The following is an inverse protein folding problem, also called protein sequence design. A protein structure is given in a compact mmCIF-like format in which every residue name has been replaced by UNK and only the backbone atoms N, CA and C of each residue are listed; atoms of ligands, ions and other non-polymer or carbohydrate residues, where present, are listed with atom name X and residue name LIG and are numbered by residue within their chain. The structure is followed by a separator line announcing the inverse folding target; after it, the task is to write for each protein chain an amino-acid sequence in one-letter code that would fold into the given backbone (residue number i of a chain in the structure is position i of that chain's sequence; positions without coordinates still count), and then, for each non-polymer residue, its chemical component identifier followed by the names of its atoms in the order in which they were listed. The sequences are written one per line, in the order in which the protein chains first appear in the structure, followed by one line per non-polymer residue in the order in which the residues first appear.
data_IF_933365783620
#
_entry.id   IF_933365783620
#
_cell.length_a   1.000
_cell.length_b   1.000
_cell.length_c   1.000
_cell.angle_alpha   90.00
_cell.angle_beta   90.00
_cell.angle_gamma   90.00
#
_symmetry.space_group_name_H-M   'P 1'
#
loop_
_entity.id
_entity.type
_entity.pdbx_description
1 polymer ?
#
# COMPACT_ATOMS: atom_id res chain seq x y z
N UNK A 1 80.35 -8.83 -31.62
CA UNK A 1 80.32 -8.59 -30.45
C UNK A 1 78.92 -8.81 -29.39
N UNK A 2 78.51 -8.17 -29.84
CA UNK A 2 77.15 -7.62 -29.24
C UNK A 2 75.71 -8.68 -29.70
N UNK A 3 76.19 -9.10 -31.12
CA UNK A 3 74.97 -10.04 -31.16
C UNK A 3 75.32 -11.68 -30.34
N UNK A 4 76.31 -12.03 -30.21
CA UNK A 4 76.86 -12.73 -30.31
C UNK A 4 76.42 -13.20 -28.45
N UNK A 5 76.95 -12.34 -27.71
CA UNK A 5 76.45 -12.38 -26.43
C UNK A 5 74.91 -12.09 -25.98
N UNK A 6 74.08 -11.77 -26.80
CA UNK A 6 72.80 -11.64 -26.95
C UNK A 6 72.55 -12.90 -27.18
N UNK A 7 72.94 -13.81 -27.90
CA UNK A 7 72.52 -15.12 -28.50
C UNK A 7 72.66 -16.43 -27.51
N UNK A 8 73.92 -15.86 -26.54
CA UNK A 8 74.26 -16.68 -24.94
C UNK A 8 73.35 -16.42 -23.94
N UNK A 9 72.72 -14.92 -23.82
CA UNK A 9 72.03 -14.91 -22.93
C UNK A 9 70.37 -15.38 -22.89
N UNK A 10 70.02 -15.11 -25.09
CA UNK A 10 68.76 -16.70 -24.82
C UNK A 10 69.07 -17.90 -24.45
N UNK A 11 70.47 -18.64 -24.96
CA UNK A 11 70.35 -20.00 -24.57
C UNK A 11 69.86 -20.52 -22.82
N UNK A 12 70.87 -19.05 -22.15
CA UNK A 12 70.88 -19.55 -21.07
C UNK A 12 69.22 -19.56 -20.29
N UNK A 13 68.62 -18.26 -20.69
CA UNK A 13 67.36 -18.04 -21.08
C UNK A 13 66.07 -19.25 -21.08
N UNK A 14 66.61 -20.12 -22.15
CA UNK A 14 65.70 -21.06 -22.61
C UNK A 14 65.96 -22.28 -21.84
N UNK A 15 67.61 -22.36 -21.20
CA UNK A 15 67.95 -23.58 -20.43
C UNK A 15 67.00 -23.70 -19.03
N UNK A 16 66.43 -22.08 -18.61
CA UNK A 16 65.89 -21.54 -17.23
C UNK A 16 64.34 -22.02 -17.29
N UNK A 17 63.93 -21.95 -18.95
CA UNK A 17 62.55 -21.74 -19.02
C UNK A 17 62.34 -23.53 -19.24
N UNK A 18 63.03 -24.36 -19.62
CA UNK A 18 62.85 -26.07 -19.72
C UNK A 18 62.69 -26.39 -18.42
N UNK A 19 63.25 -25.86 -16.97
CA UNK A 19 63.68 -26.25 -16.06
C UNK A 19 62.16 -26.06 -15.22
N UNK A 20 61.55 -24.95 -15.71
CA UNK A 20 60.39 -24.48 -15.06
C UNK A 20 58.78 -25.24 -15.19
N UNK A 21 58.50 -25.79 -13.90
CA UNK A 21 56.67 -26.24 -14.45
C UNK A 21 55.90 -25.27 -14.44
N UNK A 22 55.07 -24.99 -15.56
CA UNK A 22 54.19 -23.96 -15.79
C UNK A 22 53.15 -23.64 -17.34
N UNK A 23 52.56 -24.38 -17.68
CA UNK A 23 52.50 -24.07 -19.20
C UNK A 23 52.17 -22.55 -19.74
N UNK A 24 51.29 -21.58 -18.97
CA UNK A 24 51.07 -20.77 -19.65
C UNK A 24 52.22 -19.58 -19.19
N UNK A 25 53.18 -20.07 -18.59
CA UNK A 25 54.57 -19.02 -18.27
C UNK A 25 55.53 -19.00 -19.27
N UNK A 26 55.38 -20.69 -19.70
CA UNK A 26 56.46 -20.84 -20.14
C UNK A 26 56.24 -20.89 -21.88
N UNK A 27 55.06 -20.95 -22.36
CA UNK A 27 54.13 -20.09 -23.45
C UNK A 27 54.75 -18.91 -24.00
N UNK A 28 54.45 -18.01 -23.37
CA UNK A 28 54.40 -16.47 -23.05
C UNK A 28 55.82 -16.15 -23.31
N UNK A 29 56.73 -16.90 -22.62
CA UNK A 29 58.25 -16.77 -22.36
C UNK A 29 58.83 -17.54 -23.55
N UNK A 30 58.35 -18.73 -23.84
CA UNK A 30 58.82 -19.85 -25.60
C UNK A 30 58.25 -18.47 -26.79
N UNK A 31 57.05 -17.65 -26.74
CA UNK A 31 57.03 -16.67 -27.82
C UNK A 31 58.23 -15.25 -27.90
N UNK A 32 58.58 -15.07 -26.34
CA UNK A 32 59.33 -13.35 -26.60
C UNK A 32 60.83 -14.38 -26.91
N UNK A 33 61.29 -15.29 -26.95
CA UNK A 33 62.35 -16.32 -26.81
C UNK A 33 62.81 -16.00 -28.72
N UNK A 34 61.45 -17.29 -29.37
CA UNK A 34 61.72 -17.11 -30.05
C UNK A 34 61.60 -15.96 -31.40
N UNK A 35 60.66 -14.98 -31.01
CA UNK A 35 60.85 -13.49 -31.63
C UNK A 35 62.27 -12.87 -31.46
N UNK A 36 62.45 -12.82 -29.94
CA UNK A 36 64.20 -11.66 -29.94
C UNK A 36 65.56 -12.94 -30.62
N UNK A 37 64.94 -14.48 -30.89
CA UNK A 37 65.99 -15.41 -31.92
C UNK A 37 65.75 -14.48 -33.44
N UNK A 38 64.22 -14.34 -33.78
CA UNK A 38 64.23 -13.83 -35.46
C UNK A 38 64.66 -12.51 -35.30
N UNK A 39 64.17 -11.74 -34.39
CA UNK A 39 65.49 -10.08 -34.18
C UNK A 39 67.02 -10.51 -34.92
N UNK A 40 67.63 -10.85 -33.75
CA UNK A 40 69.02 -11.43 -33.75
C UNK A 40 69.35 -11.89 -35.16
N UNK A 41 68.59 -12.99 -35.96
CA UNK A 41 69.06 -13.79 -37.40
C UNK A 41 68.67 -12.48 -38.53
N UNK A 42 67.54 -11.63 -37.99
CA UNK A 42 67.56 -10.23 -38.81
C UNK A 42 68.25 -9.35 -38.98
N UNK A 43 68.83 -8.79 -37.96
CA UNK A 43 70.02 -7.51 -37.65
C UNK A 43 71.24 -8.77 -38.42
N UNK A 44 71.26 -10.05 -38.24
CA UNK A 44 72.61 -10.78 -39.16
C UNK A 44 72.52 -10.84 -40.40
N UNK A 45 71.46 -10.49 -40.98
CA UNK A 45 71.23 -10.43 -42.53
C UNK A 45 70.81 -12.16 -42.98
N UNK A 46 70.65 -12.83 -41.69
CA UNK A 46 69.97 -14.16 -41.74
C UNK A 46 68.66 -14.26 -41.81
N UNK A 47 68.07 -14.27 -42.78
CA UNK A 47 66.94 -14.02 -43.34
C UNK A 47 65.95 -15.26 -43.44
N UNK A 48 66.14 -16.70 -43.57
CA UNK A 48 66.21 -18.28 -43.25
C UNK A 48 66.24 -18.78 -41.75
N UNK A 49 67.31 -17.56 -40.92
CA UNK A 49 67.07 -18.33 -39.63
C UNK A 49 65.82 -17.44 -38.53
N UNK A 50 65.96 -15.89 -39.54
CA UNK A 50 64.97 -15.41 -38.80
C UNK A 50 63.67 -15.57 -39.25
N UNK A 51 62.89 -16.44 -40.07
CA UNK A 51 61.97 -16.97 -41.07
C UNK A 51 61.64 -18.19 -39.49
N UNK A 52 62.26 -19.33 -39.56
CA UNK A 52 62.13 -20.42 -39.02
C UNK A 52 61.83 -19.97 -37.27
N UNK A 53 62.56 -18.60 -36.50
CA UNK A 53 62.67 -18.27 -35.55
C UNK A 53 60.58 -17.56 -35.27
N UNK A 54 60.54 -17.27 -36.32
CA UNK A 54 58.99 -16.28 -36.42
C UNK A 54 58.45 -17.11 -36.67
N UNK A 55 58.04 -18.22 -37.33
CA UNK A 55 57.69 -19.36 -37.56
C UNK A 55 56.91 -20.11 -35.76
N UNK A 56 58.18 -20.29 -35.56
CA UNK A 56 58.15 -20.68 -34.17
C UNK A 56 57.17 -20.42 -32.99
N UNK A 57 57.79 -18.99 -33.33
CA UNK A 57 57.01 -18.04 -32.74
C UNK A 57 55.08 -18.27 -32.63
N UNK A 58 54.67 -17.87 -33.99
CA UNK A 58 53.48 -17.70 -34.61
C UNK A 58 52.82 -19.71 -33.89
N UNK A 59 53.27 -20.60 -34.14
CA UNK A 59 52.97 -21.51 -34.00
C UNK A 59 52.69 -21.59 -31.91
N UNK A 60 53.62 -20.99 -31.15
CA UNK A 60 53.80 -20.97 -29.76
C UNK A 60 52.63 -20.03 -29.52
N UNK A 61 52.24 -18.89 -30.41
CA UNK A 61 51.06 -17.94 -29.99
C UNK A 61 49.88 -18.75 -30.18
N UNK A 62 49.43 -18.88 -30.99
CA UNK A 62 48.17 -20.00 -31.62
C UNK A 62 48.27 -21.46 -30.85
N UNK A 63 48.88 -21.98 -30.17
CA UNK A 63 48.84 -23.03 -29.02
C UNK A 63 48.48 -22.45 -27.57
N UNK A 64 48.92 -21.60 -27.48
CA UNK A 64 48.98 -20.67 -26.39
C UNK A 64 47.23 -19.43 -26.88
N UNK A 65 46.78 -19.85 -27.52
CA UNK A 65 45.43 -18.73 -28.43
C UNK A 65 45.91 -17.73 -27.92
N UNK A 66 47.18 -16.88 -27.85
CA UNK A 66 47.53 -15.98 -27.93
C UNK A 66 47.02 -14.66 -28.87
N UNK A 67 46.00 -14.36 -29.05
CA UNK A 67 45.99 -13.59 -30.59
C UNK A 67 46.84 -12.33 -31.16
N UNK A 68 46.70 -11.23 -29.88
CA UNK A 68 47.65 -10.60 -30.14
C UNK A 68 49.32 -10.52 -30.63
N UNK A 69 49.68 -11.90 -30.25
CA UNK A 69 50.77 -12.15 -29.99
C UNK A 69 50.98 -12.84 -31.52
N UNK A 70 49.95 -13.65 -32.38
CA UNK A 70 50.03 -14.03 -33.38
C UNK A 70 49.90 -12.83 -34.06
N UNK A 71 48.91 -12.26 -33.84
CA UNK A 71 49.44 -10.48 -34.95
C UNK A 71 50.81 -10.19 -34.78
N UNK A 72 51.62 -9.93 -33.92
CA UNK A 72 53.02 -9.73 -34.06
C UNK A 72 53.58 -10.74 -34.76
N UNK A 73 53.56 -11.96 -34.75
CA UNK A 73 54.18 -12.98 -35.21
C UNK A 73 54.07 -12.85 -36.96
N UNK A 74 52.68 -12.68 -37.26
CA UNK A 74 52.29 -12.77 -38.71
C UNK A 74 53.16 -11.18 -39.33
N UNK A 75 53.15 -10.06 -38.60
CA UNK A 75 53.64 -9.47 -38.87
C UNK A 75 55.36 -9.33 -39.10
N UNK A 76 56.16 -10.07 -38.65
CA UNK A 76 57.43 -10.52 -38.55
C UNK A 76 57.78 -11.33 -39.50
N UNK A 77 56.47 -12.33 -39.63
CA UNK A 77 57.09 -13.22 -40.82
C UNK A 77 56.69 -12.99 -42.07
N UNK A 78 55.64 -12.07 -42.21
CA UNK A 78 55.87 -10.75 -43.59
C UNK A 78 57.23 -10.35 -44.22
N UNK A 79 57.48 -9.48 -42.55
CA UNK A 79 58.76 -9.07 -43.56
C UNK A 79 59.85 -9.62 -43.31
N UNK A 80 60.26 -10.81 -42.93
CA UNK A 80 61.33 -11.81 -43.19
C UNK A 80 61.00 -12.58 -44.73
N UNK A 81 59.79 -12.78 -44.63
CA UNK A 81 59.22 -13.35 -46.47
C UNK A 81 59.91 -12.18 -47.48
N UNK A 82 59.55 -11.29 -47.26
CA UNK A 82 60.09 -9.99 -48.10
C UNK A 82 61.57 -9.59 -47.96
N UNK A 83 61.85 -10.01 -47.18
CA UNK A 83 63.66 -10.21 -47.11
C UNK A 83 63.54 -11.54 -48.08
N UNK A 84 63.39 -12.37 -47.96
CA UNK A 84 63.81 -13.43 -48.95
C UNK A 84 63.31 -13.73 -50.35
N UNK A 85 62.69 -12.13 -50.80
CA UNK A 85 61.72 -12.08 -52.23
C UNK A 85 60.75 -12.53 -52.41
N UNK A 86 60.26 -13.38 -51.05
CA UNK A 86 59.21 -14.50 -51.09
C UNK A 86 57.81 -13.34 -50.30
N UNK A 87 57.49 -12.87 -52.15
CA UNK A 87 56.12 -11.90 -51.62
C UNK A 87 55.09 -12.51 -51.66
N UNK A 88 54.89 -13.41 -52.08
CA UNK A 88 53.42 -14.43 -52.24
C UNK A 88 53.10 -14.73 -50.55
N UNK A 89 54.16 -15.60 -50.26
CA UNK A 89 53.96 -15.79 -49.05
C UNK A 89 54.17 -14.58 -47.59
N UNK A 90 54.83 -13.37 -48.39
CA UNK A 90 54.52 -12.21 -47.28
C UNK A 90 53.34 -11.76 -47.23
N UNK A 91 52.31 -12.10 -48.37
CA UNK A 91 51.15 -10.94 -48.20
C UNK A 91 49.70 -12.03 -47.66
N UNK A 92 50.21 -13.71 -47.60
CA UNK A 92 49.67 -14.27 -47.45
C UNK A 92 49.64 -13.49 -45.41
N UNK A 93 50.67 -13.82 -44.95
CA UNK A 93 50.47 -13.13 -43.46
C UNK A 93 50.20 -11.87 -43.25
N UNK A 94 50.49 -11.13 -44.55
CA UNK A 94 49.79 -9.30 -43.69
C UNK A 94 48.04 -9.62 -44.39
N UNK A 95 47.58 -10.09 -45.01
CA UNK A 95 46.23 -10.70 -44.84
C UNK A 95 45.36 -11.04 -43.62
N UNK A 96 46.36 -12.56 -43.43
CA UNK A 96 46.19 -13.12 -42.13
C UNK A 96 46.18 -12.32 -40.70
N UNK A 97 47.15 -11.32 -40.66
CA UNK A 97 47.18 -10.14 -39.84
C UNK A 97 45.78 -9.61 -40.03
N UNK A 98 45.44 -9.12 -41.27
CA UNK A 98 44.74 -7.79 -41.01
C UNK A 98 43.36 -8.58 -40.71
N UNK A 99 42.85 -9.67 -41.23
CA UNK A 99 41.88 -10.00 -40.68
C UNK A 99 41.48 -10.96 -39.59
N UNK A 100 42.60 -10.74 -38.58
CA UNK A 100 42.23 -11.22 -37.09
C UNK A 100 42.62 -9.62 -36.22
N UNK A 101 43.05 -8.28 -36.79
CA UNK A 101 43.09 -7.43 -36.82
C UNK A 101 41.44 -6.46 -36.68
N UNK A 102 40.89 -6.96 -37.80
CA UNK A 102 40.06 -6.78 -38.17
C UNK A 102 38.62 -7.09 -37.19
N UNK A 103 38.52 -8.57 -37.11
CA UNK A 103 38.15 -9.20 -35.75
C UNK A 103 37.47 -9.12 -34.49
N UNK A 104 39.66 -8.69 -34.04
CA UNK A 104 39.16 -8.28 -32.91
C UNK A 104 38.77 -6.81 -32.24
N UNK A 105 38.87 -5.94 -33.61
CA UNK A 105 38.30 -4.47 -33.03
C UNK A 105 36.93 -4.50 -33.69
N UNK A 106 36.22 -5.32 -34.77
CA UNK A 106 34.71 -5.23 -34.85
C UNK A 106 33.84 -5.94 -33.21
N UNK A 107 34.71 -6.96 -32.73
CA UNK A 107 34.07 -7.47 -31.01
C UNK A 107 34.56 -6.33 -30.45
N UNK A 108 35.42 -5.56 -30.09
CA UNK A 108 35.59 -4.35 -29.23
C UNK A 108 34.42 -3.73 -29.06
N UNK A 109 33.98 -3.23 -31.02
CA UNK A 109 33.38 -2.07 -31.15
C UNK A 109 31.82 -2.50 -30.69
N UNK A 110 31.58 -3.85 -31.10
CA UNK A 110 30.20 -4.43 -30.70
C UNK A 110 30.21 -4.50 -29.32
N UNK A 111 30.96 -5.07 -28.58
CA UNK A 111 30.92 -4.74 -26.63
C UNK A 111 30.40 -3.94 -26.11
N UNK A 112 31.40 -2.36 -26.83
CA UNK A 112 31.09 -1.34 -26.57
C UNK A 112 29.86 -0.74 -26.92
N UNK A 113 29.45 -0.95 -27.95
CA UNK A 113 27.73 -0.42 -28.34
C UNK A 113 26.43 -1.37 -27.01
N UNK A 114 27.06 -2.34 -27.15
CA UNK A 114 26.36 -3.32 -26.07
C UNK A 114 25.80 -2.69 -24.68
N UNK A 115 27.31 -2.54 -24.56
CA UNK A 115 27.41 -1.59 -22.99
C UNK A 115 26.68 -0.16 -22.84
N UNK A 116 27.07 0.42 -24.00
CA UNK A 116 25.89 1.72 -24.16
C UNK A 116 24.52 1.78 -23.85
N UNK A 117 24.11 0.21 -25.12
CA UNK A 117 22.64 0.60 -24.86
C UNK A 117 22.69 -0.20 -23.62
N UNK A 118 22.50 -1.15 -23.09
CA UNK A 118 22.62 -1.58 -21.54
C UNK A 118 22.60 -0.19 -20.53
N UNK A 119 23.41 0.60 -20.39
CA UNK A 119 23.45 1.32 -19.82
C UNK A 119 22.49 2.66 -20.19
N UNK A 120 22.11 2.75 -21.37
CA UNK A 120 20.75 3.86 -21.31
C UNK A 120 19.74 2.85 -21.34
N UNK A 121 19.54 1.97 -21.62
CA UNK A 121 18.15 1.03 -21.07
C UNK A 121 17.89 1.31 -19.63
N UNK A 122 19.16 1.00 -18.86
CA UNK A 122 18.99 0.95 -17.37
C UNK A 122 18.44 2.49 -16.70
N UNK A 123 19.18 3.56 -17.06
CA UNK A 123 18.98 4.49 -17.14
C UNK A 123 17.51 4.74 -17.67
N UNK A 124 16.75 4.66 -18.38
CA UNK A 124 15.56 5.13 -19.01
C UNK A 124 14.83 3.93 -18.14
N UNK A 125 14.48 2.84 -17.70
CA UNK A 125 14.37 2.30 -16.43
C UNK A 125 14.00 2.58 -15.39
N UNK A 126 15.20 3.20 -15.01
CA UNK A 126 15.38 4.06 -13.57
C UNK A 126 13.92 5.59 -13.71
N UNK A 127 14.42 5.86 -14.66
CA UNK A 127 13.05 7.63 -15.07
C UNK A 127 12.24 7.08 -14.91
N UNK A 128 11.83 5.69 -15.72
CA UNK A 128 10.13 5.74 -15.83
C UNK A 128 10.08 5.18 -14.22
N UNK A 129 10.65 4.25 -13.80
CA UNK A 129 10.37 3.84 -12.58
C UNK A 129 10.12 5.30 -11.35
N UNK A 130 10.95 6.06 -11.53
CA UNK A 130 10.59 7.03 -10.32
C UNK A 130 9.28 8.15 -10.99
N UNK A 131 9.09 7.94 -12.00
CA UNK A 131 7.91 8.58 -12.82
C UNK A 131 6.99 7.86 -12.10
N UNK A 132 6.59 6.55 -12.10
CA UNK A 132 5.35 5.87 -11.78
C UNK A 132 4.88 5.96 -10.42
N UNK A 133 6.53 5.56 -9.53
CA UNK A 133 6.44 6.09 -8.05
C UNK A 133 6.04 7.69 -7.29
N UNK A 134 5.64 8.74 -7.92
CA UNK A 134 5.94 10.02 -7.96
C UNK A 134 3.95 9.82 -8.02
N UNK A 135 3.44 9.36 -9.62
CA UNK A 135 2.65 9.70 -9.93
C UNK A 135 1.05 8.84 -9.10
N UNK A 136 2.19 7.28 -8.72
CA UNK A 136 1.12 6.79 -7.31
C UNK A 136 0.90 7.33 -6.40
N UNK A 137 2.09 7.82 -5.49
CA UNK A 137 1.97 8.59 -4.56
C UNK A 137 0.86 10.01 -4.91
N UNK A 138 1.20 10.89 -5.67
CA UNK A 138 -0.09 11.58 -6.17
C UNK A 138 -1.56 11.30 -5.96
N UNK A 139 -1.48 9.69 -6.87
CA UNK A 139 -3.33 9.03 -7.30
C UNK A 139 -3.09 9.26 -5.53
N UNK A 140 -2.78 8.07 -4.57
CA UNK A 140 -3.07 7.75 -3.32
C UNK A 140 -3.43 9.23 -2.47
N UNK A 141 -2.46 10.17 -2.73
CA UNK A 141 -3.02 11.40 -1.91
C UNK A 141 -4.19 12.39 -2.13
N UNK A 142 -4.80 12.18 -3.72
CA UNK A 142 -5.73 12.67 -4.24
C UNK A 142 -6.92 11.49 -3.84
N UNK A 143 -6.64 10.21 -3.93
CA UNK A 143 -7.84 8.86 -3.36
C UNK A 143 -8.00 9.35 -1.65
N UNK A 144 -7.12 9.37 -1.25
CA UNK A 144 -7.61 9.61 0.04
C UNK A 144 -8.08 11.13 0.36
N UNK A 145 -8.09 12.15 0.05
CA UNK A 145 -8.40 13.26 -0.20
C UNK A 145 -10.25 13.47 -0.01
N UNK A 146 -10.40 12.34 -1.68
CA UNK A 146 -11.59 12.10 -2.25
C UNK A 146 -12.38 11.80 -1.13
N UNK A 147 -11.70 10.73 -0.71
CA UNK A 147 -12.67 9.94 0.45
C UNK A 147 -12.98 10.54 1.45
N UNK A 148 -12.12 10.91 1.85
CA UNK A 148 -12.12 12.12 3.15
C UNK A 148 -13.41 13.27 2.97
N UNK A 149 -13.31 13.80 1.89
CA UNK A 149 -14.40 14.69 1.61
C UNK A 149 -15.84 14.05 1.21
N UNK A 150 -15.79 13.32 0.75
CA UNK A 150 -16.94 11.97 0.44
C UNK A 150 -17.79 11.71 1.91
N UNK A 151 -16.71 11.49 2.59
CA UNK A 151 -17.45 11.09 4.21
C UNK A 151 -17.93 12.50 4.90
N UNK A 152 -17.11 13.18 4.54
CA UNK A 152 -17.88 14.70 5.08
C UNK A 152 -18.91 15.11 4.55
N UNK A 153 -19.29 14.96 3.44
CA UNK A 153 -20.39 15.17 2.42
C UNK A 153 -22.03 14.11 2.59
N UNK A 154 -21.42 12.72 2.96
CA UNK A 154 -22.16 11.88 3.85
C UNK A 154 -22.90 12.47 4.71
N UNK A 155 -21.79 12.61 5.84
CA UNK A 155 -22.43 13.28 7.30
C UNK A 155 -23.21 14.60 7.22
N UNK A 156 -22.85 15.19 6.62
CA UNK A 156 -23.45 16.50 6.28
C UNK A 156 -25.02 16.11 5.23
N UNK A 157 -25.09 14.96 4.82
CA UNK A 157 -26.46 14.80 4.05
C UNK A 157 -26.83 14.26 5.18
N UNK A 158 -26.80 13.27 5.84
CA UNK A 158 -27.21 12.85 7.03
C UNK A 158 -27.65 13.57 7.91
N UNK A 159 -27.11 14.64 8.13
CA UNK A 159 -27.50 15.69 9.19
C UNK A 159 -28.49 16.41 8.81
N UNK A 160 -28.35 16.76 7.64
CA UNK A 160 -29.73 17.91 6.74
C UNK A 160 -31.05 16.83 6.72
N UNK A 161 -30.57 15.29 6.39
CA UNK A 161 -32.19 14.76 6.62
C UNK A 161 -32.79 14.52 7.93
N UNK A 162 -31.86 14.45 9.02
CA UNK A 162 -32.13 14.42 9.96
C UNK A 162 -33.27 15.83 10.33
N UNK A 163 -32.41 16.28 10.35
CA UNK A 163 -32.73 17.57 10.75
C UNK A 163 -34.24 18.31 10.15
N UNK A 164 -34.30 17.46 8.56
CA UNK A 164 -35.23 17.87 7.79
C UNK A 164 -36.71 17.14 8.31
N UNK A 165 -36.26 16.00 9.29
CA UNK A 165 -37.26 15.05 9.54
C UNK A 165 -38.08 15.28 10.50
N UNK A 166 -36.98 16.31 11.73
CA UNK A 166 -37.58 16.72 12.97
C UNK A 166 -38.12 18.04 12.50
N UNK A 167 -38.21 18.93 11.65
CA UNK A 167 -38.04 20.60 11.20
C UNK A 167 -39.63 20.78 11.68
N UNK A 168 -40.68 19.44 11.48
CA UNK A 168 -42.34 19.19 11.94
C UNK A 168 -42.52 18.97 12.97
N UNK A 169 -41.23 18.68 14.09
CA UNK A 169 -41.15 18.62 15.25
C UNK A 169 -40.87 19.68 15.60
N UNK A 170 -41.34 19.84 17.44
CA UNK A 170 -40.74 21.69 17.99
C UNK A 170 -39.22 21.74 18.01
N UNK A 171 -38.44 20.18 17.78
CA UNK A 171 -36.97 20.24 18.18
C UNK A 171 -35.86 21.03 16.76
N UNK A 172 -35.19 22.09 17.94
CA UNK A 172 -33.98 22.16 16.46
C UNK A 172 -33.26 21.45 16.19
N UNK A 173 -33.18 20.21 15.98
CA UNK A 173 -32.49 19.24 15.09
C UNK A 173 -31.53 18.88 16.16
N UNK A 174 -31.16 19.68 16.97
CA UNK A 174 -30.07 19.20 18.12
C UNK A 174 -30.42 18.01 18.88
N UNK A 175 -31.58 17.23 18.88
CA UNK A 175 -31.92 16.29 19.83
C UNK A 175 -31.43 15.02 19.25
N UNK A 176 -31.36 14.74 17.41
CA UNK A 176 -30.70 13.60 16.54
C UNK A 176 -28.76 13.70 17.14
N UNK A 177 -28.78 14.64 17.11
CA UNK A 177 -27.28 14.57 17.39
C UNK A 177 -26.81 14.16 18.73
N UNK A 178 -27.56 15.15 19.72
CA UNK A 178 -27.27 14.42 21.35
C UNK A 178 -27.91 12.84 21.13
N UNK A 179 -29.01 12.20 20.84
CA UNK A 179 -29.00 10.87 20.27
C UNK A 179 -27.71 9.81 19.92
N UNK A 180 -27.34 10.19 19.04
CA UNK A 180 -26.18 9.81 17.92
C UNK A 180 -25.20 9.66 18.79
N UNK A 181 -24.69 10.81 19.16
CA UNK A 181 -23.32 10.93 20.16
C UNK A 181 -23.54 9.97 21.40
N UNK A 182 -24.25 9.87 22.22
CA UNK A 182 -24.99 9.14 23.34
C UNK A 182 -24.55 7.65 22.77
N UNK A 183 -25.43 7.67 22.25
CA UNK A 183 -25.49 6.30 21.61
C UNK A 183 -24.15 5.70 20.63
N UNK A 184 -23.49 6.57 20.19
CA UNK A 184 -22.17 6.13 19.51
C UNK A 184 -21.12 5.79 21.21
N UNK A 185 -21.28 6.83 22.47
CA UNK A 185 -20.63 6.42 23.63
C UNK A 185 -20.60 5.11 24.42
N UNK A 186 -22.24 5.05 24.45
CA UNK A 186 -22.32 3.64 25.04
C UNK A 186 -22.07 2.29 24.05
N UNK A 187 -22.01 2.62 23.13
CA UNK A 187 -21.52 1.35 22.15
C UNK A 187 -19.83 0.97 22.25
N UNK A 188 -19.24 2.70 22.31
CA UNK A 188 -17.91 2.27 22.86
C UNK A 188 -17.37 2.13 23.86
N UNK A 189 -18.62 2.16 25.12
CA UNK A 189 -18.18 1.49 26.23
C UNK A 189 -18.29 0.38 26.20
N UNK A 190 -19.50 -0.44 25.59
CA UNK A 190 -19.61 -1.95 25.51
C UNK A 190 -18.48 -2.85 24.61
N UNK A 191 -17.74 -2.00 23.95
CA UNK A 191 -16.27 -2.46 23.52
C UNK A 191 -16.93 -2.82 22.24
N UNK A 192 -17.51 -2.11 21.37
CA UNK A 192 -18.24 -2.26 19.91
C UNK A 192 -16.75 -1.86 19.47
N UNK A 193 -16.51 -2.25 18.07
CA UNK A 193 -15.43 -1.94 17.04
C UNK A 193 -15.64 -0.21 16.49
N UNK A 194 -14.70 0.66 16.02
CA UNK A 194 -14.39 1.93 16.11
C UNK A 194 -15.45 2.09 15.09
N UNK A 195 -15.71 0.98 13.84
CA UNK A 195 -16.43 1.47 12.75
C UNK A 195 -17.90 1.64 13.10
N UNK A 196 -18.32 0.43 13.26
CA UNK A 196 -19.52 0.07 14.09
C UNK A 196 -19.72 1.60 14.99
N UNK A 197 -19.38 1.89 15.63
CA UNK A 197 -19.63 3.03 16.66
C UNK A 197 -19.72 4.22 15.84
N UNK A 198 -18.64 4.42 14.92
CA UNK A 198 -18.80 5.83 13.69
C UNK A 198 -20.38 5.24 13.02
N UNK A 199 -20.68 4.09 12.80
CA UNK A 199 -22.35 3.99 11.99
C UNK A 199 -23.30 4.28 12.75
N UNK A 200 -23.03 3.76 14.09
CA UNK A 200 -24.21 3.89 14.74
C UNK A 200 -24.63 5.53 15.68
N UNK A 201 -23.21 6.28 15.16
CA UNK A 201 -23.41 7.37 15.61
C UNK A 201 -24.08 8.43 14.62
N UNK A 202 -24.10 8.10 13.43
CA UNK A 202 -24.77 7.88 12.22
C UNK A 202 -26.29 8.14 11.97
N UNK A 203 -26.25 6.44 12.35
CA UNK A 203 -27.86 5.64 12.99
C UNK A 203 -28.66 6.55 13.84
N UNK A 204 -28.12 6.46 14.21
CA UNK A 204 -29.08 6.92 15.79
C UNK A 204 -30.01 8.54 15.12
N UNK A 205 -29.10 8.99 14.82
CA UNK A 205 -29.62 10.42 14.32
C UNK A 205 -30.34 9.93 13.59
N UNK A 206 -30.86 8.85 12.53
CA UNK A 206 -32.10 8.96 11.60
C UNK A 206 -32.94 7.58 12.15
N UNK A 207 -33.50 7.73 13.71
CA UNK A 207 -34.05 7.23 14.40
C UNK A 207 -35.60 7.18 14.25
N UNK A 208 -35.53 8.54 14.07
CA UNK A 208 -37.21 9.25 13.96
C UNK A 208 -37.23 9.79 12.09
N UNK A 209 -36.50 9.78 11.37
CA UNK A 209 -36.97 9.52 9.96
C UNK A 209 -38.24 9.21 9.44
N UNK A 210 -38.82 8.48 9.67
CA UNK A 210 -40.10 7.67 9.41
C UNK A 210 -41.57 9.01 9.73
N UNK A 211 -41.19 9.70 10.81
CA UNK A 211 -41.73 11.23 11.39
C UNK A 211 -42.43 11.88 10.30
N UNK A 212 -41.84 11.78 9.68
CA UNK A 212 -42.16 12.48 7.78
C UNK A 212 -43.70 12.16 7.21
N UNK A 213 -43.85 10.95 7.81
CA UNK A 213 -45.24 10.31 7.27
C UNK A 213 -46.58 10.44 7.96
N UNK A 214 -45.77 10.95 9.38
CA UNK A 214 -47.35 11.14 10.17
C UNK A 214 -47.90 12.38 10.12
N UNK A 215 -48.90 12.27 9.97
CA UNK A 215 -50.22 13.98 9.69
C UNK A 215 -49.52 14.73 10.83
N UNK A 216 -50.03 15.63 10.47
CA UNK A 216 -49.29 17.21 11.29
C UNK A 216 -50.07 17.40 11.95
N UNK A 217 -51.54 16.93 12.03
CA UNK A 217 -53.16 16.50 13.28
C UNK A 217 -52.59 15.72 14.46
N UNK A 218 -51.59 14.82 14.06
CA UNK A 218 -51.04 13.42 14.82
C UNK A 218 -50.07 14.21 15.33
N UNK A 219 -49.19 14.54 14.83
CA UNK A 219 -47.38 14.66 15.33
C UNK A 219 -47.57 16.34 15.98
N UNK A 220 -48.13 17.22 15.96
CA UNK A 220 -48.05 18.54 16.48
C UNK A 220 -49.31 18.84 17.31
N UNK A 221 -49.86 17.74 17.56
CA UNK A 221 -51.32 17.62 18.61
C UNK A 221 -51.53 18.41 19.72
N UNK A 222 -51.55 19.38 20.35
CA UNK A 222 -51.31 19.85 21.78
C UNK A 222 -51.99 19.03 22.40
N UNK A 223 -51.64 17.98 23.20
CA UNK A 223 -52.19 16.66 24.10
C UNK A 223 -51.88 15.22 23.99
N UNK A 224 -52.64 14.53 25.01
CA UNK A 224 -52.12 13.27 24.80
C UNK A 224 -52.84 12.87 23.62
N UNK A 225 -52.27 11.96 22.94
CA UNK A 225 -52.79 10.89 21.50
C UNK A 225 -53.90 10.03 21.99
N UNK A 226 -54.95 9.96 21.19
CA UNK A 226 -55.85 8.45 21.34
C UNK A 226 -55.28 7.21 21.07
N UNK A 227 -55.48 6.07 21.18
CA UNK A 227 -55.04 4.94 20.93
C UNK A 227 -54.90 4.94 19.49
N UNK A 228 -55.78 5.47 18.51
CA UNK A 228 -55.89 5.36 17.07
C UNK A 228 -54.99 6.57 16.71
N UNK A 229 -54.73 7.47 17.35
CA UNK A 229 -53.65 8.19 16.83
C UNK A 229 -52.27 7.76 17.03
N UNK A 230 -52.57 7.08 18.08
CA UNK A 230 -51.12 6.52 18.84
C UNK A 230 -50.41 5.51 17.82
N UNK A 231 -51.33 4.58 17.32
CA UNK A 231 -51.23 3.80 16.23
C UNK A 231 -50.78 4.01 15.59
N UNK A 232 -51.16 5.41 15.13
CA UNK A 232 -50.58 5.71 13.44
C UNK A 232 -49.40 6.65 13.99
N UNK A 233 -49.41 7.38 15.03
CA UNK A 233 -47.84 7.88 15.63
C UNK A 233 -46.71 6.17 15.15
N UNK A 234 -46.77 5.08 16.13
CA UNK A 234 -46.23 4.16 16.17
C UNK A 234 -45.50 3.54 14.25
N UNK A 235 -46.21 4.15 13.30
CA UNK A 235 -45.70 3.41 12.31
C UNK A 235 -44.45 4.36 11.63
N UNK A 236 -43.94 5.35 12.18
CA UNK A 236 -42.98 6.08 11.91
C UNK A 236 -41.87 4.83 12.00
N UNK A 237 -41.76 4.37 12.71
CA UNK A 237 -40.97 3.15 13.07
C UNK A 237 -40.36 2.26 11.76
N UNK A 238 -41.91 1.36 11.25
CA UNK A 238 -41.94 0.37 9.94
C UNK A 238 -41.57 1.46 9.13
N UNK A 239 -42.69 2.99 8.63
CA UNK A 239 -41.85 3.89 7.34
C UNK A 239 -40.81 4.04 7.33
N UNK A 240 -39.89 4.48 8.76
CA UNK A 240 -38.22 5.03 8.99
C UNK A 240 -37.63 3.52 8.11
N UNK A 241 -37.85 2.36 8.63
CA UNK A 241 -37.23 1.27 7.96
C UNK A 241 -37.50 0.67 6.70
N UNK A 242 -38.49 1.19 5.95
CA UNK A 242 -38.95 1.24 4.96
C UNK A 242 -38.25 2.30 3.97
N UNK A 243 -38.15 3.49 4.29
CA UNK A 243 -37.44 4.73 3.23
C UNK A 243 -36.11 4.23 3.60
N UNK A 244 -35.52 3.90 4.31
CA UNK A 244 -33.91 3.57 4.56
C UNK A 244 -33.90 1.74 3.82
N UNK A 245 -34.64 1.11 3.26
CA UNK A 245 -34.30 -0.15 3.07
C UNK A 245 -33.97 -0.23 1.70
N UNK A 246 -33.25 -1.48 0.95
CA UNK A 246 -32.40 -1.70 -0.19
C UNK A 246 -31.69 -1.03 -0.66
N UNK A 247 -30.78 -0.60 0.50
CA UNK A 247 -29.58 -0.37 0.44
C UNK A 247 -28.48 -1.10 0.71
N UNK A 248 -27.72 -1.12 -0.37
CA UNK A 248 -25.94 -2.00 0.07
C UNK A 248 -24.87 -1.27 1.14
N UNK A 249 -25.63 -0.59 1.70
CA UNK A 249 -24.47 0.70 2.38
C UNK A 249 -24.89 -0.29 3.80
N UNK A 250 -23.44 -0.41 4.98
CA UNK A 250 -23.92 -0.94 5.90
C UNK A 250 -24.45 -0.04 7.10
N UNK A 251 -23.97 1.60 6.76
CA UNK A 251 -24.44 2.23 7.77
C UNK A 251 -26.08 2.48 7.57
N UNK A 252 -26.85 2.34 6.22
CA UNK A 252 -28.00 2.82 5.65
C UNK A 252 -28.83 1.41 6.37
N UNK A 253 -27.96 0.45 6.43
CA UNK A 253 -28.45 -1.00 6.59
C UNK A 253 -29.53 -0.78 8.11
N UNK A 254 -27.71 -0.76 8.72
CA UNK A 254 -27.92 0.21 10.65
C UNK A 254 -28.81 1.26 10.72
N UNK A 255 -29.20 1.82 9.97
CA UNK A 255 -29.85 3.10 10.35
C UNK A 255 -31.44 2.75 10.26
N UNK A 256 -31.80 1.46 9.27
CA UNK A 256 -33.10 1.17 9.05
C UNK A 256 -33.02 0.24 10.12
N UNK A 257 -32.57 -0.34 10.26
CA UNK A 257 -32.71 -1.18 12.34
C UNK A 257 -32.88 -0.59 13.52
N UNK A 258 -32.17 0.54 13.37
CA UNK A 258 -32.51 1.58 14.73
C UNK A 258 -33.67 1.98 13.96
N UNK A 259 -34.31 2.42 13.24
CA UNK A 259 -35.72 3.48 12.76
C UNK A 259 -36.68 2.67 13.28
N UNK A 260 -37.00 0.46 13.24
CA UNK A 260 -37.42 -0.12 13.38
C UNK A 260 -37.37 -0.72 14.93
N UNK A 261 -36.62 -0.63 15.68
CA UNK A 261 -36.17 -1.14 16.64
C UNK A 261 -36.01 -0.38 17.97
N UNK A 262 -36.04 1.24 17.71
CA UNK A 262 -35.76 1.69 18.78
C UNK A 262 -36.67 2.01 19.69
N UNK A 263 -37.78 1.78 19.49
CA UNK A 263 -39.28 1.48 20.49
C UNK A 263 -39.50 0.45 20.80
N UNK A 264 -38.69 -0.56 20.77
CA UNK A 264 -39.19 -1.83 20.95
C UNK A 264 -37.91 -1.89 23.05
N UNK A 265 -38.61 -2.75 23.72
CA UNK A 265 -38.57 -2.79 24.87
C UNK A 265 -38.13 -4.36 25.41
N UNK A 266 -37.23 -4.23 26.31
CA UNK A 266 -36.68 -5.21 26.90
C UNK A 266 -37.42 -6.68 27.02
N UNK A 267 -38.67 -6.04 28.16
CA UNK A 267 -40.18 -6.79 28.30
C UNK A 267 -41.16 -7.54 27.35
N UNK A 268 -40.50 -7.01 26.06
CA UNK A 268 -41.58 -7.14 24.69
C UNK A 268 -42.71 -6.57 24.82
N UNK A 269 -43.15 -5.12 25.35
CA UNK A 269 -44.12 -4.54 25.85
C UNK A 269 -43.70 -3.25 24.73
N UNK A 270 -42.89 -3.55 24.26
CA UNK A 270 -42.70 -1.99 22.89
C UNK A 270 -43.34 -2.64 21.66
N UNK A 271 -42.60 -1.54 20.61
CA UNK A 271 -43.26 -1.69 18.91
C UNK A 271 -42.10 -1.53 17.85
N UNK A 272 -42.50 -1.84 16.91
CA UNK A 272 -43.52 -2.31 16.65
C UNK A 272 -43.76 -3.81 16.43
N UNK A 273 -42.54 -4.39 17.08
CA UNK A 273 -42.60 -6.01 16.57
C UNK A 273 -42.77 -6.54 17.86
N UNK A 274 -42.59 -6.26 19.25
CA UNK A 274 -42.70 -6.70 20.27
C UNK A 274 -42.08 -7.58 20.57
N UNK A 275 -40.57 -7.42 20.02
CA UNK A 275 -39.09 -8.02 20.54
C UNK A 275 -39.02 -8.35 21.52
N UNK A 276 -38.54 -9.66 21.79
CA UNK A 276 -37.96 -9.70 23.55
C UNK A 276 -36.58 -9.60 24.24
N UNK A 277 -35.98 -8.94 24.51
CA UNK A 277 -34.68 -9.66 25.10
C UNK A 277 -33.57 -8.98 24.06
N UNK A 278 -33.01 -10.21 23.55
CA UNK A 278 -31.87 -10.15 22.40
C UNK A 278 -32.45 -10.45 21.39
N UNK A 279 -33.36 -10.43 20.81
CA UNK A 279 -34.27 -10.68 19.81
C UNK A 279 -34.56 -9.08 19.40
N UNK A 280 -33.90 -8.04 20.04
CA UNK A 280 -33.95 -6.84 19.92
C UNK A 280 -32.55 -6.64 18.85
N UNK A 281 -32.01 -6.01 18.17
CA UNK A 281 -30.89 -5.61 17.93
C UNK A 281 -30.08 -4.35 18.72
N UNK A 282 -28.61 -4.83 19.11
CA UNK A 282 -28.15 -3.77 20.01
C UNK A 282 -28.26 -3.15 19.61
N UNK A 283 -28.00 -2.36 18.28
CA UNK A 283 -28.26 -0.66 18.08
C UNK A 283 -29.37 -0.22 18.34
N UNK A 284 -30.39 -1.12 18.72
CA UNK A 284 -31.67 -0.63 18.92
C UNK A 284 -31.75 -0.60 20.66
N UNK A 285 -31.44 -1.01 21.33
CA UNK A 285 -31.07 -1.32 22.56
C UNK A 285 -30.34 -0.29 23.31
N UNK A 286 -29.31 0.45 22.57
CA UNK A 286 -28.40 1.21 22.53
C UNK A 286 -29.30 2.72 22.29
N UNK A 287 -30.11 2.62 21.16
CA UNK A 287 -30.57 4.14 21.13
C UNK A 287 -32.06 4.41 21.90
N UNK A 288 -32.40 3.23 22.25
CA UNK A 288 -33.68 3.23 22.91
C UNK A 288 -33.18 4.22 24.38
N UNK A 289 -32.12 3.53 24.81
CA UNK A 289 -31.41 4.40 26.01
C UNK A 289 -31.10 5.86 26.13
N UNK A 290 -30.73 6.05 24.92
CA UNK A 290 -30.05 7.30 25.10
C UNK A 290 -31.08 8.39 24.22
N UNK A 291 -31.96 7.89 23.26
CA UNK A 291 -33.56 8.56 22.92
C UNK A 291 -34.13 9.13 23.92
N UNK A 292 -34.60 7.92 25.21
CA UNK A 292 -35.44 8.24 26.30
C UNK A 292 -35.04 9.39 27.27
N UNK A 293 -33.53 8.97 27.72
CA UNK A 293 -32.59 10.09 28.10
C UNK A 293 -32.34 11.25 27.57
N UNK A 294 -32.49 11.59 26.32
CA UNK A 294 -32.61 12.97 26.04
C UNK A 294 -33.83 13.67 26.03
N UNK A 295 -34.88 12.49 25.81
CA UNK A 295 -36.51 12.86 25.89
C UNK A 295 -37.04 13.68 27.38
N UNK A 296 -36.39 13.22 27.95
CA UNK A 296 -36.56 13.50 29.87
C UNK A 296 -35.77 14.36 30.07
N UNK A 297 -34.67 14.77 29.72
CA UNK A 297 -33.33 16.11 29.81
C UNK A 297 -33.47 16.99 29.06
N UNK A 298 -34.14 17.24 28.03
CA UNK A 298 -34.60 18.42 26.70
C UNK A 298 -36.05 18.80 27.28
N UNK A 299 -35.92 20.13 27.11
CA UNK A 299 -36.72 20.85 27.06
C UNK A 299 -37.92 20.90 25.88
N UNK A 300 -39.57 20.19 26.49
CA UNK A 300 -40.11 20.55 25.21
C UNK A 300 -41.51 21.12 25.77
N UNK A 301 -41.76 21.88 24.76
CA UNK A 301 -43.24 22.80 24.89
C UNK A 301 -44.12 23.13 26.10
N UNK A 302 -44.42 21.62 26.64
CA UNK A 302 -45.44 21.10 27.38
C UNK A 302 -44.91 20.42 28.63
N UNK A 303 -43.96 20.11 28.49
CA UNK A 303 -42.93 19.20 30.02
C UNK A 303 -41.79 19.91 30.62
N UNK A 304 -41.73 20.63 31.63
CA UNK A 304 -40.23 20.48 32.21
C UNK A 304 -39.41 19.67 32.13
N UNK A 305 -38.13 19.92 31.92
CA UNK A 305 -36.97 18.88 31.81
C UNK A 305 -36.75 18.37 32.90
N UNK A 306 -36.53 16.93 33.45
CA UNK A 306 -35.92 16.34 34.34
C UNK A 306 -34.75 16.40 34.37
N UNK A 307 -34.16 16.69 35.90
CA UNK A 307 -32.45 17.02 35.93
C UNK A 307 -31.85 15.57 35.69
N UNK A 308 -30.64 16.14 35.10
CA UNK A 308 -30.21 13.94 34.49
C UNK A 308 -29.85 13.40 35.92
N UNK A 309 -30.36 12.93 36.64
CA UNK A 309 -30.04 12.70 37.75
C UNK A 309 -31.57 12.30 38.24
N UNK A 310 -32.45 12.69 38.00
CA UNK A 310 -33.82 11.99 38.16
C UNK A 310 -33.96 11.33 36.53
N UNK A 311 -33.64 11.79 35.20
CA UNK A 311 -33.51 11.12 34.55
C UNK A 311 -32.66 9.36 34.49
N UNK A 312 -31.22 9.62 34.60
CA UNK A 312 -30.46 8.78 35.58
C UNK A 312 -31.67 7.46 36.17
N UNK A 313 -31.97 7.97 37.12
CA UNK A 313 -32.60 7.49 38.28
C UNK A 313 -34.10 6.25 37.65
N UNK A 314 -34.88 7.32 36.88
CA UNK A 314 -35.47 6.53 36.25
C UNK A 314 -35.24 4.97 34.71
N UNK A 315 -34.04 5.70 34.10
CA UNK A 315 -33.41 4.42 33.41
C UNK A 315 -32.89 3.62 34.37
N UNK A 316 -32.57 3.57 35.38
CA UNK A 316 -32.40 2.59 36.58
C UNK A 316 -33.00 1.72 37.30
N UNK A 317 -34.21 2.61 37.08
CA UNK A 317 -35.72 1.77 37.87
C UNK A 317 -36.11 1.14 36.67
N UNK A 318 -35.65 0.95 35.96
CA UNK A 318 -36.08 0.65 34.31
C UNK A 318 -35.52 -1.07 33.72
N UNK A 319 -34.38 -1.08 34.06
CA UNK A 319 -33.85 -1.99 33.89
C UNK A 319 -34.46 -3.56 34.08
N UNK A 320 -33.74 -4.41 32.92
CA UNK A 320 -34.54 -5.61 32.79
C UNK A 320 -36.45 -5.43 32.54
N UNK A 321 -36.96 -4.35 32.23
CA UNK A 321 -37.99 -3.92 31.83
C UNK A 321 -38.23 -3.43 30.67
N UNK A 322 -37.25 -1.75 30.47
CA UNK A 322 -37.82 -1.36 29.50
C UNK A 322 -36.41 -0.91 28.97
N UNK A 323 -35.44 -1.41 29.61
CA UNK A 323 -33.89 -1.70 29.07
C UNK A 323 -33.24 -2.36 29.07
N UNK A 324 -32.48 -3.17 28.72
CA UNK A 324 -31.32 -4.33 28.84
C UNK A 324 -29.84 -3.60 29.98
N UNK A 325 -30.03 -4.59 31.25
CA UNK A 325 -28.77 -3.86 32.12
C UNK A 325 -27.69 -3.77 31.93
N UNK A 326 -27.16 -4.40 30.62
CA UNK A 326 -25.75 -4.17 30.34
C UNK A 326 -25.49 -2.50 29.41
N UNK A 327 -26.62 -2.44 28.39
CA UNK A 327 -26.69 -1.15 28.05
C UNK A 327 -27.06 -0.30 29.11
N UNK A 328 -27.80 -0.21 30.47
CA UNK A 328 -27.85 0.82 31.18
C UNK A 328 -26.61 1.02 32.13
N UNK A 329 -25.63 -0.28 32.31
CA UNK A 329 -24.22 -0.13 33.28
C UNK A 329 -23.66 0.52 32.27
N UNK A 330 -23.36 0.64 30.45
CA UNK A 330 -22.49 0.95 29.97
C UNK A 330 -23.18 2.62 29.77
N UNK A 331 -23.95 2.52 29.79
CA UNK A 331 -24.50 4.46 29.68
C UNK A 331 -24.22 5.30 30.75
N UNK A 332 -24.70 4.29 32.20
CA UNK A 332 -24.06 5.19 33.68
C UNK A 332 -22.16 5.38 33.61
N UNK A 333 -21.84 4.69 33.39
CA UNK A 333 -20.15 4.80 33.09
C UNK A 333 -19.94 6.01 32.39
N UNK A 334 -20.89 5.98 31.46
CA UNK A 334 -20.32 7.08 30.11
C UNK A 334 -20.78 8.35 30.57
N UNK A 335 -22.17 8.36 31.34
CA UNK A 335 -22.73 9.89 32.02
C UNK A 335 -21.67 10.23 33.73
N UNK A 336 -21.41 8.91 34.07
CA UNK A 336 -20.45 9.54 34.70
C UNK A 336 -19.20 10.25 34.83
N UNK A 337 -18.58 9.60 33.39
CA UNK A 337 -17.61 10.36 32.70
C UNK A 337 -17.35 12.28 32.35
N UNK A 338 -18.91 12.25 31.88
CA UNK A 338 -19.09 13.42 31.38
C UNK A 338 -19.26 14.43 32.64
N UNK A 339 -20.18 13.97 33.61
CA UNK A 339 -20.74 14.69 34.47
C UNK A 339 -20.20 13.71 36.18
N UNK A 340 -18.99 14.16 36.33
CA UNK A 340 -18.33 13.61 37.89
C UNK A 340 -19.49 14.23 38.92
N UNK A 341 -19.97 15.21 39.11
CA UNK A 341 -20.72 15.85 39.82
C UNK A 341 -22.51 14.79 40.54
N UNK A 342 -22.74 14.32 39.23
CA UNK A 342 -23.68 13.30 39.78
C UNK A 342 -23.16 11.97 39.87
N UNK A 343 -22.14 11.44 39.97
CA UNK A 343 -21.72 10.37 40.56
C UNK A 343 -21.87 10.19 41.96
N UNK A 344 -21.57 10.92 42.52
CA UNK A 344 -21.49 10.78 44.18
C UNK A 344 -22.76 10.96 44.53
N UNK A 345 -23.93 11.60 43.77
CA UNK A 345 -25.25 11.07 44.03
C UNK A 345 -26.12 9.88 43.84
N UNK A 346 -25.54 9.38 42.46
CA UNK A 346 -25.68 8.09 42.34
C UNK A 346 -25.24 6.92 43.07
N UNK A 347 -24.04 6.80 43.21
CA UNK A 347 -23.43 6.48 44.45
C UNK A 347 -24.65 6.25 46.21
N UNK A 348 -25.31 6.87 46.44
CA UNK A 348 -25.90 7.27 47.34
C UNK A 348 -27.40 6.64 47.10
N UNK A 349 -27.71 6.64 46.26
CA UNK A 349 -29.31 6.23 45.42
C UNK A 349 -29.28 5.08 45.64
N UNK A 350 -27.71 4.32 45.02
CA UNK A 350 -28.11 2.82 44.91
C UNK A 350 -27.44 1.92 45.84
N UNK A 351 -26.99 2.67 47.07
CA UNK A 351 -26.40 2.32 47.86
C UNK A 351 -27.87 1.80 49.20
#
# INVERSE_FOLDING_TARGET
HQLERAEECLDEAELIVQQRTGAAATESTGFALAMARGRIATERGDSEAALRSHAAALEIARAGSMLEKELVAHAQLAASYKQLGRFEEALEHQEARFAQHEALFSQGTDLRIKTLQIAHDTEAARQQAEILRLRTGELEALVRGRTSDLEEYQLEAFQRLAVLAEFRDTDTGEHTIRVGDMSAAIAKQLGESDEWVHHLRLAGRLHDIGKVAVPDSILLKPGPLTADEFDVMKTHTTIGAEILSGSSSPLIQLAAEVALNHHERWDGTGYPGGRVGEDIPLSGRIVTVADVFDALTSHRTYKHAWTPLEAIQYIIGAKDAQFEARVVDAFIEVVSETHPEICEEIGRAVA
#
